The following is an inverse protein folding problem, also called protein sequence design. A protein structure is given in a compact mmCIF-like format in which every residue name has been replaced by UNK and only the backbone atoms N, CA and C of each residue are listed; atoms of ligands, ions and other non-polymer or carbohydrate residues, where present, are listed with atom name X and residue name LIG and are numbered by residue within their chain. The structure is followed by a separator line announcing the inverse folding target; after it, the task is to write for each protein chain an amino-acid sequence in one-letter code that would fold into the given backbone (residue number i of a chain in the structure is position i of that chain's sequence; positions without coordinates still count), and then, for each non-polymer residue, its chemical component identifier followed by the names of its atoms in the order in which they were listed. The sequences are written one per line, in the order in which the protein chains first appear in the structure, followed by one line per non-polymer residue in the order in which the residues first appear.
data_IF_450816659300
#
_entry.id   IF_450816659300
#
_cell.length_a   1.000
_cell.length_b   1.000
_cell.length_c   1.000
_cell.angle_alpha   90.00
_cell.angle_beta   90.00
_cell.angle_gamma   90.00
#
_symmetry.space_group_name_H-M   'P 1'
#
loop_
_entity.id
_entity.type
_entity.pdbx_description
1 polymer ?
#
# COMPACT_ATOMS: atom_id res chain seq x y z
N UNK A 1 -17.11 -3.44 -12.90
CA UNK A 1 -15.93 -3.92 -12.55
C UNK A 1 -14.83 -2.13 -11.89
N UNK A 2 -14.91 -1.31 -12.73
CA UNK A 2 -14.72 0.28 -12.28
C UNK A 2 -14.95 0.97 -10.40
N UNK A 3 -15.90 0.55 -10.05
CA UNK A 3 -16.49 0.75 -8.66
C UNK A 3 -15.70 0.26 -7.84
N UNK A 4 -15.76 -1.07 -8.11
CA UNK A 4 -15.37 -1.81 -7.45
C UNK A 4 -13.58 -1.97 -7.27
N UNK A 5 -12.62 -1.79 -8.39
CA UNK A 5 -11.25 -1.57 -8.47
C UNK A 5 -11.48 -0.40 -7.21
N UNK A 6 -12.10 1.16 -7.72
CA UNK A 6 -11.64 2.05 -7.00
C UNK A 6 -12.24 1.77 -5.02
N UNK A 7 -13.28 1.28 -4.76
CA UNK A 7 -13.35 0.74 -3.71
C UNK A 7 -12.34 -0.10 -3.28
N UNK A 8 -12.08 -1.01 -3.80
CA UNK A 8 -10.74 -1.41 -2.92
C UNK A 8 -9.35 -0.73 -2.72
N UNK A 9 -9.43 -0.18 -3.83
CA UNK A 9 -7.98 0.81 -3.64
C UNK A 9 -7.79 1.99 -2.60
N UNK A 10 -9.13 2.29 -2.29
CA UNK A 10 -9.74 3.49 -0.98
C UNK A 10 -9.56 3.03 -0.24
N UNK A 11 -10.09 1.66 0.00
CA UNK A 11 -10.06 0.45 1.26
C UNK A 11 -8.33 0.26 1.40
N UNK A 12 -8.06 -0.13 0.49
CA UNK A 12 -6.30 -0.89 1.18
C UNK A 12 -5.88 0.60 1.45
N UNK A 13 -5.64 1.53 0.62
CA UNK A 13 -5.36 2.69 1.55
C UNK A 13 -5.52 2.92 3.02
N UNK A 14 -6.74 3.46 2.82
CA UNK A 14 -7.26 3.62 4.04
C UNK A 14 -6.65 2.64 5.42
N UNK A 15 -6.84 1.30 4.86
CA UNK A 15 -6.25 0.29 5.80
C UNK A 15 -4.38 0.39 6.25
N UNK A 16 -3.90 0.84 5.44
CA UNK A 16 -2.49 1.17 5.28
C UNK A 16 -2.37 2.30 6.20
N UNK A 17 -3.02 3.58 5.88
CA UNK A 17 -3.30 4.49 7.06
C UNK A 17 -3.58 4.70 8.19
N UNK A 18 -4.74 3.57 8.78
CA UNK A 18 -5.14 3.60 10.12
C UNK A 18 -3.96 2.45 10.63
N UNK A 19 -3.14 1.67 10.05
CA UNK A 19 -2.20 0.92 10.52
C UNK A 19 -1.25 1.79 10.79
N UNK A 20 -0.59 2.89 9.55
CA UNK A 20 0.27 3.43 9.77
C UNK A 20 0.73 4.90 11.40
N UNK A 21 -1.03 4.90 11.47
CA UNK A 21 -1.70 6.40 12.57
C UNK A 21 -1.44 5.23 14.01
N UNK A 22 -2.25 3.93 13.67
CA UNK A 22 -1.94 3.21 14.94
C UNK A 22 -0.94 2.98 15.78
N UNK A 23 0.41 2.56 14.63
CA UNK A 23 1.87 2.25 15.08
C UNK A 23 2.31 3.59 15.68
N UNK A 24 1.87 4.79 15.21
CA UNK A 24 2.56 6.05 15.41
C UNK A 24 1.49 6.42 16.99
N UNK A 25 0.85 6.10 17.52
CA UNK A 25 0.25 6.39 18.48
C UNK A 25 0.97 5.17 19.59
N UNK A 26 0.68 3.95 19.31
CA UNK A 26 1.61 3.44 20.21
C UNK A 26 3.01 2.87 20.74
N UNK A 27 3.77 3.26 19.45
CA UNK A 27 5.32 3.41 19.85
C UNK A 27 6.05 4.87 19.17
N UNK A 28 5.19 5.45 19.29
CA UNK A 28 5.77 6.96 19.19
C UNK A 28 6.36 7.63 17.59
N UNK A 29 6.31 8.72 17.30
CA UNK A 29 6.73 9.01 15.97
C UNK A 29 8.34 8.82 15.15
N UNK A 30 8.03 8.07 13.98
CA UNK A 30 9.63 7.60 13.17
C UNK A 30 9.21 8.01 12.38
N UNK A 31 10.14 8.37 11.34
CA UNK A 31 10.09 8.54 9.83
C UNK A 31 9.39 7.77 9.07
N UNK A 32 9.52 6.27 9.54
CA UNK A 32 9.28 5.62 8.15
C UNK A 32 8.03 5.22 7.91
N UNK A 33 7.16 5.41 9.27
CA UNK A 33 6.07 5.57 9.53
C UNK A 33 5.37 6.57 8.81
N UNK A 34 5.62 7.97 8.86
CA UNK A 34 5.49 8.95 7.70
C UNK A 34 5.54 8.59 6.16
N UNK A 35 6.43 7.95 6.15
CA UNK A 35 6.38 6.90 4.26
C UNK A 35 5.41 6.70 3.90
N UNK A 36 4.92 5.16 5.41
CA UNK A 36 3.96 4.76 4.93
C UNK A 36 2.51 5.63 4.87
N UNK A 37 2.36 6.44 5.14
CA UNK A 37 1.04 7.53 5.34
C UNK A 37 1.24 8.01 4.08
N UNK A 38 2.71 8.44 3.25
CA UNK A 38 2.54 9.30 2.11
C UNK A 38 2.50 8.30 1.17
N UNK A 39 2.96 6.95 1.26
CA UNK A 39 2.82 6.24 0.14
C UNK A 39 1.42 5.45 0.31
N UNK A 40 0.31 5.36 1.66
CA UNK A 40 -1.05 5.46 1.42
C UNK A 40 -1.60 6.41 0.80
N UNK A 41 -1.13 7.71 0.81
CA UNK A 41 -2.14 8.73 0.28
C UNK A 41 -1.72 8.50 -1.33
N UNK A 42 -0.35 8.22 -2.34
CA UNK A 42 -0.25 7.93 -3.17
C UNK A 42 -0.91 6.43 -3.85
N UNK A 43 -1.04 5.80 -3.32
CA UNK A 43 -2.30 4.92 -3.60
C UNK A 43 -3.52 5.35 -3.41
N UNK A 44 -4.31 6.30 -2.61
CA UNK A 44 -5.40 6.46 -3.29
C UNK A 44 -5.24 7.55 -3.73
N UNK A 45 -4.35 9.08 -4.32
CA UNK A 45 -4.57 9.43 -5.25
C UNK A 45 -4.26 8.75 -6.30
N UNK A 46 -3.97 7.63 -7.08
CA UNK A 46 -4.19 6.87 -8.42
C UNK A 46 -5.24 6.55 -8.96
N UNK A 47 -6.54 6.80 -8.12
CA UNK A 47 -7.55 7.01 -8.54
C UNK A 47 -7.81 8.15 -9.81
N UNK A 48 -7.75 9.20 -9.03
CA UNK A 48 -7.82 10.18 -9.81
C UNK A 48 -6.64 10.61 -11.04
N UNK A 49 -6.11 9.48 -11.01
CA UNK A 49 -4.97 9.81 -12.30
C UNK A 49 -5.71 9.94 -13.04
N UNK A 50 -5.01 10.67 -14.40
CA UNK A 50 -5.56 11.12 -15.82
C UNK A 50 -5.95 10.25 -16.94
N UNK A 51 -4.74 9.21 -16.26
CA UNK A 51 -4.12 7.77 -17.38
C UNK A 51 -4.28 6.43 -16.31
N UNK A 52 -4.99 5.63 -16.60
CA UNK A 52 -4.70 4.35 -16.17
C UNK A 52 -3.43 3.74 -16.33
N UNK A 53 -2.92 3.82 -17.55
CA UNK A 53 -1.32 3.25 -17.44
C UNK A 53 -0.58 4.00 -16.05
N UNK A 54 -1.21 5.28 -15.76
CA UNK A 54 -0.18 6.28 -14.83
C UNK A 54 -0.79 5.62 -13.81
N UNK A 55 -1.91 5.44 -13.09
CA UNK A 55 -2.89 4.85 -12.18
C UNK A 55 -1.79 3.36 -11.90
N UNK A 56 -1.30 2.77 -12.84
CA UNK A 56 -1.00 1.11 -12.95
C UNK A 56 0.46 1.89 -12.42
N UNK A 57 1.12 2.72 -13.03
CA UNK A 57 2.65 2.70 -12.40
C UNK A 57 2.74 3.14 -11.36
N UNK A 58 1.71 4.06 -11.02
CA UNK A 58 1.52 4.79 -9.32
C UNK A 58 1.62 3.48 -8.03
N UNK A 59 0.46 2.71 -8.56
CA UNK A 59 0.16 1.44 -7.35
C UNK A 59 1.45 0.70 -7.87
N UNK A 60 2.21 -0.24 -8.61
CA UNK A 60 3.28 -1.23 -8.71
C UNK A 60 4.46 0.40 -7.86
N UNK A 61 4.44 1.07 -8.00
CA UNK A 61 5.85 2.17 -7.36
C UNK A 61 5.62 1.90 -5.91
N UNK A 62 3.97 2.44 -5.55
CA UNK A 62 3.85 2.25 -3.96
C UNK A 62 3.94 1.00 -3.44
N UNK A 63 3.31 -0.15 -4.32
CA UNK A 63 3.20 -1.56 -3.66
C UNK A 63 4.74 -2.23 -3.01
N UNK A 64 5.80 -1.88 -4.32
CA UNK A 64 7.11 -2.04 -4.12
C UNK A 64 7.79 -1.42 -2.69
N UNK A 65 7.40 0.10 -3.02
CA UNK A 65 7.33 0.86 -1.66
C UNK A 65 6.90 0.63 -0.06
N UNK A 66 5.33 -0.19 -0.55
CA UNK A 66 5.07 -0.92 0.97
C UNK A 66 6.47 -2.11 1.22
N UNK A 67 6.62 -2.85 0.95
CA UNK A 67 7.47 -3.85 0.94
C UNK A 67 8.69 -3.45 0.92
N UNK A 68 9.41 -2.41 0.77
CA UNK A 68 10.51 -2.53 0.95
C UNK A 68 10.50 -1.78 2.60
N UNK A 69 9.49 -0.73 2.49
CA UNK A 69 9.35 0.28 3.90
C UNK A 69 8.88 -1.40 5.08
N UNK A 70 8.25 -2.13 5.13
CA UNK A 70 7.73 -2.99 5.74
C UNK A 70 8.94 -4.21 6.08
N UNK A 71 9.82 -4.45 5.07
CA UNK A 71 11.13 -5.11 5.22
C UNK A 71 12.14 -3.86 6.46
N UNK A 72 12.23 -2.86 5.84
CA UNK A 72 13.00 -1.90 7.20
C UNK A 72 12.28 -2.07 8.58
N UNK A 73 10.65 -1.71 8.50
CA UNK A 73 10.20 -1.41 9.70
C UNK A 73 10.60 -3.17 10.54
N UNK A 74 10.85 -4.23 10.07
CA UNK A 74 10.58 -5.09 10.48
C UNK A 74 12.02 -5.41 11.16
N UNK A 75 12.90 -4.97 10.35
CA UNK A 75 14.59 -4.88 10.59
C UNK A 75 14.82 -4.37 11.97
N UNK A 76 14.60 -2.95 11.78
CA UNK A 76 14.48 -2.21 12.78
C UNK A 76 14.15 -2.55 14.21
N UNK A 77 12.81 -3.05 14.38
CA UNK A 77 12.17 -3.55 15.08
C UNK A 77 12.55 -5.40 16.08
N UNK A 78 13.56 -5.33 15.43
CA UNK A 78 14.45 -6.34 16.00
C UNK A 78 13.94 -7.95 15.19
N UNK A 79 13.47 -7.85 13.83
CA UNK A 79 13.74 -8.47 13.13
C UNK A 79 12.17 -10.11 13.62
N UNK A 80 11.48 -9.30 13.94
CA UNK A 80 10.49 -10.23 13.62
C UNK A 80 9.45 -10.00 12.65
N UNK A 81 9.93 -9.89 11.37
CA UNK A 81 9.38 -10.20 9.98
C UNK A 81 8.32 -11.25 10.08
N UNK A 82 6.80 -10.90 10.21
CA UNK A 82 5.58 -11.89 10.61
C UNK A 82 5.28 -12.40 8.84
N UNK A 83 6.40 -13.64 8.45
CA UNK A 83 6.25 -13.68 6.95
C UNK A 83 4.63 -13.96 6.28
N UNK A 84 3.80 -14.40 7.37
CA UNK A 84 2.42 -14.62 6.82
C UNK A 84 1.71 -13.15 6.58
N UNK A 85 2.21 -12.16 6.88
CA UNK A 85 1.20 -10.80 6.64
C UNK A 85 1.88 -10.53 5.43
N UNK A 86 3.43 -10.36 5.40
CA UNK A 86 4.02 -10.36 4.13
C UNK A 86 2.98 -10.57 2.70
N UNK A 87 3.27 -12.48 2.88
CA UNK A 87 2.68 -12.97 1.85
C UNK A 87 1.04 -12.10 1.68
N UNK A 88 0.64 -12.62 2.31
CA UNK A 88 -1.20 -11.99 2.88
C UNK A 88 -1.28 -10.24 1.80
N UNK A 89 0.13 -9.17 2.05
CA UNK A 89 0.16 -8.38 1.83
C UNK A 89 0.17 -8.73 0.28
N UNK A 90 1.62 -9.26 -0.24
CA UNK A 90 1.82 -9.52 -1.24
C UNK A 90 0.32 -9.69 -2.23
N UNK A 91 -0.39 -10.96 -1.81
CA UNK A 91 -1.14 -11.43 -2.61
C UNK A 91 -2.48 -10.38 -3.18
N UNK A 92 -2.80 -9.70 -1.80
CA UNK A 92 -3.49 -8.08 -2.10
C UNK A 92 -3.15 -7.89 -3.22
N UNK A 93 -1.91 -7.12 -2.87
CA UNK A 93 -1.18 -6.39 -4.23
C UNK A 93 -1.16 -6.99 -5.74
N UNK A 94 -1.10 -8.24 -5.90
CA UNK A 94 -1.16 -8.90 -7.03
C UNK A 94 -2.61 -9.09 -7.54
N UNK A 95 -3.49 -9.10 -6.58
CA UNK A 95 -5.27 -9.11 -6.73
C UNK A 95 -5.62 -7.43 -7.55
N UNK A 96 -4.54 -6.76 -7.20
CA UNK A 96 -5.19 -4.81 -6.91
C UNK A 96 -4.34 -4.39 -8.47
N UNK A 97 -3.40 -5.35 -8.88
CA UNK A 97 -2.50 -4.90 -9.62
C UNK A 97 -3.37 -5.78 -11.37
N UNK A 98 -4.16 -6.87 -11.21
CA UNK A 98 -4.66 -7.66 -11.76
C UNK A 98 -5.94 -6.74 -12.22
N UNK A 99 -5.96 -6.51 -11.22
CA UNK A 99 -7.93 -5.65 -11.76
C UNK A 99 -7.69 -4.39 -11.92
N UNK A 100 -6.67 -4.10 -11.84
CA UNK A 100 -6.19 -2.55 -12.76
C UNK A 100 -6.03 -3.26 -14.22
N UNK A 101 -5.01 -4.15 -14.57
CA UNK A 101 -5.01 -4.33 -16.09
C UNK A 101 -6.10 -4.62 -16.69
N UNK A 102 -7.00 -5.54 -15.99
CA UNK A 102 -8.20 -5.69 -16.88
C UNK A 102 -9.11 -4.54 -16.83
N UNK A 103 -9.02 -3.49 -16.40
CA UNK A 103 -9.83 -2.30 -16.12
C UNK A 103 -8.96 -1.18 -17.37
N UNK A 104 -7.65 -0.86 -17.78
CA UNK A 104 -6.52 -0.80 -18.69
C UNK A 104 -6.75 -1.67 -20.17
N UNK A 105 -6.77 -2.88 -20.17
CA UNK A 105 -6.94 -3.61 -21.52
C UNK A 105 -8.47 -4.22 -21.79
#
# INVERSE_FOLDING_TARGET
MVIVTCLLISLYALLIAIAAMSQWKDQGFRIHRLFFMIVALMIFLSIWAPNKILSLWILIISFISLHVLAIAEGLINNGKLRLRHHIIRFGVHVLLIILVIQFVM
#
